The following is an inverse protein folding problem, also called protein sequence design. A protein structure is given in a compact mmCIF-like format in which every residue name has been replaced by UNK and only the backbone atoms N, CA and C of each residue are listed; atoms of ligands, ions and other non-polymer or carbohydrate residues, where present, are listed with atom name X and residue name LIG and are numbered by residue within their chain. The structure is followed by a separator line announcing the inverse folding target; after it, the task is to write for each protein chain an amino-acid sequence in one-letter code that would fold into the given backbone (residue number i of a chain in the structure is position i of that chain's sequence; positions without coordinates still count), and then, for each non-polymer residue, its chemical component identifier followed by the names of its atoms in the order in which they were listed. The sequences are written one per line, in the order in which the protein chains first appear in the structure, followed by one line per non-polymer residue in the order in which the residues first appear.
data_IF_192214134598
#
_entry.id   IF_192214134598
#
_cell.length_a   1.000
_cell.length_b   1.000
_cell.length_c   1.000
_cell.angle_alpha   90.00
_cell.angle_beta   90.00
_cell.angle_gamma   90.00
#
_symmetry.space_group_name_H-M   'P 1'
#
loop_
_entity.id
_entity.type
_entity.pdbx_description
1 polymer ?
#
# COMPACT_ATOMS: atom_id res chain seq x y z
N UNK A 1 -2.46 30.28 -17.18
CA UNK A 1 -1.58 29.56 -16.02
C UNK A 1 -0.45 30.64 -15.63
N UNK A 2 -0.33 30.23 -14.21
CA UNK A 2 0.85 31.06 -13.49
C UNK A 2 2.00 31.27 -14.00
N UNK A 3 2.98 32.03 -14.54
CA UNK A 3 4.59 31.94 -14.99
C UNK A 3 4.77 31.27 -13.92
N UNK A 4 5.06 31.21 -12.72
CA UNK A 4 5.95 30.49 -11.66
C UNK A 4 5.54 29.08 -11.83
N UNK A 5 4.17 28.70 -12.09
CA UNK A 5 4.14 26.96 -12.05
C UNK A 5 4.44 26.42 -13.67
N UNK A 6 4.57 27.39 -14.84
CA UNK A 6 5.56 27.05 -15.77
C UNK A 6 6.96 27.32 -15.66
N UNK A 7 7.60 27.76 -14.89
CA UNK A 7 8.97 27.46 -14.03
C UNK A 7 9.27 26.30 -13.59
N UNK A 8 8.33 26.14 -12.49
CA UNK A 8 8.83 24.98 -11.57
C UNK A 8 8.24 23.65 -12.13
N UNK A 9 7.51 23.85 -13.55
CA UNK A 9 7.15 22.23 -14.24
C UNK A 9 8.47 21.86 -14.87
N UNK A 10 9.11 22.81 -15.22
CA UNK A 10 10.27 22.72 -16.14
C UNK A 10 11.68 21.83 -15.36
N UNK A 11 11.51 22.08 -14.21
CA UNK A 11 12.16 21.60 -13.17
C UNK A 11 12.24 20.54 -12.47
N UNK A 12 11.05 19.92 -12.90
CA UNK A 12 10.51 18.36 -12.13
C UNK A 12 11.12 17.55 -12.54
N UNK A 13 11.91 16.47 -12.05
CA UNK A 13 12.78 15.59 -11.91
C UNK A 13 12.12 14.23 -12.90
N UNK A 14 12.78 13.29 -13.22
CA UNK A 14 12.37 11.97 -13.32
C UNK A 14 12.55 10.76 -12.73
N UNK A 15 12.01 11.10 -11.66
CA UNK A 15 12.29 10.41 -9.96
C UNK A 15 10.95 10.48 -9.31
N UNK A 16 11.04 9.52 -8.64
CA UNK A 16 9.59 9.14 -7.85
C UNK A 16 9.59 10.02 -6.48
N UNK A 17 8.48 10.35 -6.18
CA UNK A 17 8.57 11.05 -5.16
C UNK A 17 7.36 11.56 -4.77
N UNK A 18 7.27 12.68 -3.94
CA UNK A 18 5.90 13.13 -3.47
C UNK A 18 5.65 14.35 -4.20
N UNK A 19 4.63 15.45 -4.30
CA UNK A 19 3.89 16.44 -4.66
C UNK A 19 2.91 17.13 -4.14
N UNK A 20 3.12 18.37 -3.50
CA UNK A 20 2.09 18.99 -2.59
C UNK A 20 1.42 20.35 -3.23
N UNK A 21 0.27 20.21 -3.40
CA UNK A 21 -0.61 21.32 -3.81
C UNK A 21 -1.07 22.41 -2.95
N UNK A 22 -0.43 23.46 -3.06
CA UNK A 22 -1.04 24.44 -2.46
C UNK A 22 -1.91 25.65 -2.78
N UNK A 23 -3.29 26.13 -2.29
CA UNK A 23 -3.97 27.43 -2.46
C UNK A 23 -3.29 28.71 -2.26
N UNK A 24 -3.76 29.94 -2.46
CA UNK A 24 -3.61 31.26 -2.44
C UNK A 24 -3.01 31.51 -0.74
N UNK A 25 -3.86 30.93 0.13
CA UNK A 25 -2.78 30.91 1.39
C UNK A 25 -2.14 30.20 1.94
N UNK A 26 -1.19 29.29 0.88
CA UNK A 26 0.10 28.23 1.74
C UNK A 26 -0.07 27.31 1.90
N UNK A 27 -2.12 27.24 2.34
CA UNK A 27 -2.37 26.09 2.89
C UNK A 27 -2.21 24.75 2.05
N UNK A 28 -1.83 23.59 2.24
CA UNK A 28 -1.92 22.39 1.69
C UNK A 28 -3.53 21.96 1.10
N UNK A 29 -3.62 21.57 0.05
CA UNK A 29 -4.97 21.26 -0.42
C UNK A 29 -5.52 19.98 -0.97
N UNK A 30 -4.05 19.38 -1.17
CA UNK A 30 -3.72 17.86 -2.09
C UNK A 30 -2.34 17.25 -1.83
N UNK A 31 -2.28 15.94 -1.29
CA UNK A 31 -1.05 15.85 -1.57
C UNK A 31 -1.02 14.45 -2.56
N UNK A 32 0.06 14.09 -2.80
CA UNK A 32 -0.42 12.78 -4.01
C UNK A 32 0.98 12.00 -4.83
N UNK A 33 1.62 11.10 -4.66
CA UNK A 33 2.64 10.74 -5.12
C UNK A 33 2.93 10.54 -6.38
N UNK A 34 4.17 10.15 -7.68
CA UNK A 34 4.01 10.21 -8.52
C UNK A 34 5.65 8.56 -8.34
N UNK A 35 5.47 7.63 -9.46
CA UNK A 35 6.55 7.14 -10.14
C UNK A 35 7.62 7.70 -10.50
N UNK A 36 7.13 8.62 -11.29
CA UNK A 36 8.04 9.85 -12.46
C UNK A 36 7.12 11.43 -11.84
N UNK A 37 7.84 12.06 -11.22
CA UNK A 37 7.05 13.44 -10.73
C UNK A 37 7.02 14.19 -11.90
N UNK A 38 7.80 14.79 -12.67
CA UNK A 38 7.70 15.15 -14.09
C UNK A 38 6.35 14.65 -14.81
N UNK A 39 6.26 13.46 -15.05
CA UNK A 39 5.08 13.12 -15.87
C UNK A 39 3.91 13.20 -15.28
N UNK A 40 3.84 13.25 -13.48
CA UNK A 40 2.69 12.82 -13.04
C UNK A 40 2.34 14.33 -12.79
N UNK A 41 3.36 15.55 -12.44
CA UNK A 41 2.33 17.00 -11.90
C UNK A 41 2.27 17.50 -12.79
N UNK A 42 3.26 17.31 -14.47
CA UNK A 42 2.20 18.22 -15.75
C UNK A 42 0.73 17.34 -16.16
N UNK A 43 0.58 16.47 -15.80
CA UNK A 43 -1.11 15.64 -16.31
C UNK A 43 -1.95 16.25 -15.81
N UNK A 44 -1.38 17.13 -14.64
CA UNK A 44 -2.74 17.74 -14.21
C UNK A 44 -2.93 19.32 -14.69
N UNK A 45 -2.11 20.20 -15.45
CA UNK A 45 -1.79 21.17 -16.21
C UNK A 45 -2.23 21.27 -17.38
N UNK A 46 -2.45 19.07 -18.10
CA UNK A 46 -2.49 19.18 -19.59
C UNK A 46 -3.30 18.43 -20.34
N UNK A 47 -3.93 18.43 -20.74
CA UNK A 47 -5.51 17.63 -20.96
C UNK A 47 -6.64 17.97 -20.45
N UNK A 48 -7.44 17.00 -20.63
CA UNK A 48 -9.03 17.28 -20.46
C UNK A 48 -8.73 16.52 -18.90
N UNK A 49 -9.49 16.58 -17.55
CA UNK A 49 -9.85 16.21 -16.51
C UNK A 49 -11.21 15.86 -16.19
N UNK A 50 -11.42 15.55 -15.24
CA UNK A 50 -12.87 14.86 -14.64
C UNK A 50 -12.97 16.16 -13.90
N UNK A 51 -14.61 16.67 -13.46
CA UNK A 51 -14.66 18.10 -12.72
C UNK A 51 -13.95 18.40 -11.58
N UNK A 52 -14.13 17.22 -10.75
CA UNK A 52 -13.21 16.98 -9.19
C UNK A 52 -11.84 17.20 -9.59
N UNK A 53 -11.31 17.14 -10.66
CA UNK A 53 -10.00 17.69 -10.57
C UNK A 53 -9.73 19.00 -11.09
N UNK A 54 -10.82 19.23 -11.97
CA UNK A 54 -10.86 20.49 -12.33
C UNK A 54 -10.74 21.88 -11.82
N UNK A 55 -11.91 21.18 -10.18
CA UNK A 55 -11.95 22.10 -9.00
C UNK A 55 -10.52 21.88 -8.57
N UNK A 56 -10.08 21.08 -8.30
CA UNK A 56 -8.82 20.80 -7.52
C UNK A 56 -7.44 21.86 -8.28
N UNK A 57 -7.46 21.59 -9.56
CA UNK A 57 -6.39 22.78 -10.39
C UNK A 57 -7.13 24.44 -9.93
N UNK A 58 -8.03 24.29 -10.36
CA UNK A 58 -8.83 25.83 -10.10
C UNK A 58 -8.04 26.61 -8.62
N UNK A 59 -7.70 25.91 -8.24
CA UNK A 59 -7.44 26.22 -6.27
C UNK A 59 -6.24 26.34 -6.51
N UNK A 60 -5.39 25.58 -6.82
CA UNK A 60 -3.41 25.80 -6.77
C UNK A 60 -2.73 26.74 -7.24
N UNK A 61 -2.43 27.61 -6.61
CA UNK A 61 -1.66 28.65 -6.86
C UNK A 61 -0.17 28.26 -7.06
N UNK A 62 0.22 27.36 -6.15
CA UNK A 62 1.57 26.38 -5.77
C UNK A 62 1.74 25.07 -5.52
N UNK A 63 2.94 24.60 -5.91
CA UNK A 63 3.33 23.59 -5.44
C UNK A 63 4.78 22.86 -5.31
N UNK A 64 4.96 22.02 -4.46
CA UNK A 64 6.10 21.85 -4.07
C UNK A 64 6.12 20.25 -4.31
N UNK A 65 7.39 19.80 -4.21
CA UNK A 65 7.90 18.08 -4.16
C UNK A 65 8.68 17.35 -3.42
N UNK A 66 9.04 16.56 -2.94
CA UNK A 66 9.65 15.83 -1.93
C UNK A 66 10.26 14.63 -2.86
N UNK A 67 11.55 14.46 -3.50
CA UNK A 67 12.12 13.30 -4.45
C UNK A 67 12.38 12.12 -3.20
N UNK A 68 12.53 11.09 -3.46
CA UNK A 68 12.49 9.95 -2.62
C UNK A 68 13.08 8.80 -3.62
N UNK A 69 14.00 7.78 -3.15
CA UNK A 69 14.98 6.53 -3.61
C UNK A 69 13.97 5.78 -4.01
N UNK A 70 12.65 5.76 -3.90
CA UNK A 70 11.61 4.52 -4.11
C UNK A 70 10.28 4.82 -4.03
N UNK A 71 9.48 4.01 -4.92
CA UNK A 71 7.71 3.79 -4.99
C UNK A 71 7.92 3.64 -3.86
N UNK A 72 8.33 2.78 -2.51
CA UNK A 72 7.58 2.80 -1.43
C UNK A 72 7.96 4.21 -0.38
N UNK A 73 9.36 4.36 -0.51
CA UNK A 73 9.33 5.53 0.52
C UNK A 73 8.29 6.63 0.06
N UNK A 74 8.14 7.06 -1.75
CA UNK A 74 7.25 8.23 -1.59
C UNK A 74 5.61 8.06 -1.55
N UNK A 75 5.44 6.35 -0.84
CA UNK A 75 4.16 5.50 -0.57
C UNK A 75 3.85 6.15 1.06
N UNK A 76 5.18 6.04 2.22
CA UNK A 76 5.46 6.20 3.15
C UNK A 76 4.97 7.62 3.81
N UNK A 77 5.99 8.27 2.63
CA UNK A 77 5.78 10.05 2.75
C UNK A 77 4.75 10.07 2.55
N UNK A 78 3.64 10.07 0.97
CA UNK A 78 2.41 10.51 0.89
C UNK A 78 1.65 10.18 2.04
N UNK A 79 1.76 9.16 2.60
CA UNK A 79 0.66 8.98 3.92
C UNK A 79 0.93 9.35 5.44
N UNK A 80 2.09 10.00 5.73
CA UNK A 80 2.65 10.52 6.63
C UNK A 80 1.87 12.01 6.46
N UNK A 81 2.07 12.87 5.09
CA UNK A 81 1.82 13.98 4.41
C UNK A 81 0.48 14.08 4.95
N UNK A 82 -0.48 13.33 4.58
CA UNK A 82 -1.82 13.47 4.46
C UNK A 82 -2.31 13.56 5.76
N UNK A 83 -1.82 12.39 6.48
CA UNK A 83 -2.19 12.33 8.10
C UNK A 83 -1.75 13.59 8.89
N UNK A 84 -0.85 13.84 8.44
CA UNK A 84 -0.30 15.07 9.11
C UNK A 84 -1.15 16.35 8.98
N UNK A 85 -1.47 16.49 7.19
CA UNK A 85 -2.18 17.63 6.75
C UNK A 85 -3.51 17.70 6.86
N UNK A 86 -4.11 16.26 6.78
CA UNK A 86 -5.25 16.46 6.34
C UNK A 86 -6.00 16.64 5.08
N UNK A 87 -5.17 17.09 3.74
CA UNK A 87 -5.88 18.20 2.54
C UNK A 87 -7.11 18.02 2.42
N UNK A 88 -7.92 18.99 2.14
CA UNK A 88 -9.26 18.74 1.82
C UNK A 88 -9.67 18.28 0.95
N UNK A 89 -8.55 18.44 -0.59
CA UNK A 89 -9.15 17.60 -1.62
C UNK A 89 -8.50 16.17 -1.53
N UNK A 90 -8.05 15.36 -0.63
CA UNK A 90 -7.44 14.15 -0.27
C UNK A 90 -8.37 13.08 0.41
N UNK A 91 -9.40 14.16 1.29
CA UNK A 91 -10.53 13.69 1.60
C UNK A 91 -11.34 13.75 1.15
N UNK A 92 -11.71 14.49 -0.13
CA UNK A 92 -13.09 14.50 -1.13
C UNK A 92 -12.87 13.37 -2.60
N UNK A 93 -11.43 13.46 -2.43
CA UNK A 93 -11.43 12.69 -3.60
C UNK A 93 -10.88 11.45 -3.42
N UNK A 94 -10.73 10.82 -1.73
CA UNK A 94 -10.76 9.91 -1.41
C UNK A 94 -10.99 8.71 -2.12
N UNK A 95 -9.76 7.93 -3.12
CA UNK A 95 -10.29 6.83 -3.73
C UNK A 95 -10.21 5.57 -2.47
N UNK A 96 -11.22 4.86 -2.34
CA UNK A 96 -11.15 3.82 -1.18
C UNK A 96 -10.15 2.63 -1.14
N UNK A 97 -9.12 2.51 -1.93
CA UNK A 97 -8.03 1.97 -1.87
C UNK A 97 -7.18 1.79 -1.41
N UNK A 98 -6.98 1.92 0.44
CA UNK A 98 -6.01 1.90 0.97
C UNK A 98 -5.23 0.65 0.70
N UNK A 99 -4.00 1.04 0.81
CA UNK A 99 -2.68 0.24 0.78
C UNK A 99 -2.84 -1.35 1.21
N UNK A 100 -2.32 -2.51 0.49
CA UNK A 100 -2.11 -3.69 0.58
C UNK A 100 -1.14 -4.04 1.67
N UNK A 101 -1.73 -4.56 2.54
CA UNK A 101 -0.85 -5.78 4.18
C UNK A 101 -0.65 -6.75 3.73
N UNK A 102 0.41 -7.76 3.89
CA UNK A 102 0.15 -9.12 4.11
C UNK A 102 0.09 -9.52 5.64
N UNK A 103 -0.83 -10.17 6.18
CA UNK A 103 -1.21 -10.14 7.75
C UNK A 103 -0.99 -11.66 7.69
N UNK A 104 -0.52 -11.99 8.70
CA UNK A 104 -0.92 -13.64 9.64
C UNK A 104 -1.90 -13.50 10.44
N UNK A 105 -2.59 -14.09 10.50
CA UNK A 105 -3.86 -14.40 11.53
C UNK A 105 -3.50 -15.03 12.65
N UNK A 106 -4.25 -14.27 13.60
CA UNK A 106 -3.95 -14.80 14.96
C UNK A 106 -4.79 -15.81 15.61
N UNK A 107 -5.39 -16.56 14.69
CA UNK A 107 -6.06 -17.93 15.28
C UNK A 107 -5.00 -18.99 15.52
N UNK A 108 -5.49 -20.03 16.29
CA UNK A 108 -5.12 -20.92 16.73
C UNK A 108 -4.33 -22.38 15.36
N UNK A 109 -4.48 -21.77 14.22
CA UNK A 109 -3.74 -22.27 13.09
C UNK A 109 -3.66 -21.23 11.80
N UNK A 110 -3.23 -20.40 11.84
CA UNK A 110 -2.42 -18.96 10.77
C UNK A 110 -2.58 -18.93 9.52
N UNK A 111 -3.37 -18.14 9.19
CA UNK A 111 -3.16 -18.45 7.79
C UNK A 111 -2.43 -16.63 7.39
N UNK A 112 -2.11 -16.44 5.59
CA UNK A 112 -1.16 -15.80 5.15
C UNK A 112 -2.09 -14.90 4.78
N UNK A 113 -2.87 -14.21 4.68
CA UNK A 113 -3.79 -12.94 3.84
C UNK A 113 -3.38 -11.58 3.13
N UNK A 114 -4.05 -11.31 2.33
CA UNK A 114 -3.95 -9.97 1.87
C UNK A 114 -4.87 -9.01 2.28
N UNK A 115 -4.87 -7.98 2.82
CA UNK A 115 -6.01 -6.76 3.60
C UNK A 115 -5.76 -5.49 3.43
N UNK A 116 -6.58 -5.20 3.38
CA UNK A 116 -6.04 -3.16 3.23
C UNK A 116 -6.84 -2.79 4.61
N UNK A 117 -7.00 -3.73 5.69
CA UNK A 117 -7.73 -3.19 6.95
C UNK A 117 -6.40 -3.85 8.28
N UNK A 118 -6.00 -3.02 8.70
CA UNK A 118 -4.88 -3.00 9.72
C UNK A 118 -5.64 -2.61 10.99
N UNK A 119 -6.29 -3.85 11.59
CA UNK A 119 -6.64 -3.99 13.25
C UNK A 119 -6.12 -4.38 14.27
N UNK A 120 -6.48 -4.06 15.38
CA UNK A 120 -5.55 -4.40 16.83
C UNK A 120 -6.22 -5.70 17.46
N UNK A 121 -6.14 -6.32 16.55
CA UNK A 121 -6.78 -8.22 16.55
C UNK A 121 -5.74 -9.11 17.09
N UNK A 122 -4.60 -8.72 17.39
CA UNK A 122 -3.05 -9.84 17.57
C UNK A 122 -2.48 -10.07 16.23
N UNK A 123 -2.86 -9.95 15.13
CA UNK A 123 -2.14 -10.69 13.92
C UNK A 123 -1.00 -9.52 13.94
N UNK A 124 -0.73 -10.06 12.86
CA UNK A 124 0.66 -9.64 12.52
C UNK A 124 0.20 -9.07 11.04
N UNK A 125 1.06 -8.06 10.64
CA UNK A 125 0.95 -6.62 9.95
C UNK A 125 2.17 -6.40 9.45
N UNK A 126 2.33 -7.06 7.57
CA UNK A 126 3.03 -6.76 6.83
C UNK A 126 3.61 -5.56 5.31
N UNK A 127 4.39 -4.69 5.67
CA UNK A 127 3.60 -3.60 4.25
C UNK A 127 3.84 -2.20 5.06
N UNK A 128 3.35 -1.16 4.43
CA UNK A 128 2.48 -1.52 3.56
C UNK A 128 2.85 -1.37 1.82
N UNK A 129 2.17 -2.92 1.27
CA UNK A 129 2.84 -2.76 -0.21
C UNK A 129 1.96 -1.47 -1.16
N UNK A 130 2.78 -1.03 -2.34
CA UNK A 130 2.87 0.08 -3.20
C UNK A 130 1.70 -0.38 -4.41
N UNK A 131 1.14 -1.74 -4.70
CA UNK A 131 -0.20 -2.24 -5.04
C UNK A 131 -0.38 -3.76 -4.61
N UNK A 132 -1.65 -4.58 -5.49
CA UNK A 132 -2.29 -5.65 -4.81
C UNK A 132 -1.35 -6.91 -5.44
N UNK A 133 -0.35 -6.46 -6.62
CA UNK A 133 0.67 -7.41 -7.10
C UNK A 133 1.68 -7.56 -7.22
N UNK A 134 2.46 -6.67 -5.84
CA UNK A 134 3.52 -6.75 -4.96
C UNK A 134 3.38 -7.34 -3.98
N UNK A 135 1.67 -7.49 -3.16
CA UNK A 135 1.79 -8.25 -2.11
C UNK A 135 1.51 -9.76 -2.54
N UNK A 136 0.64 -9.44 -3.74
CA UNK A 136 0.51 -11.16 -4.06
C UNK A 136 2.05 -12.09 -4.25
N UNK A 137 2.70 -11.45 -5.02
CA UNK A 137 4.08 -11.88 -5.09
C UNK A 137 4.93 -11.87 -4.40
N UNK A 138 5.05 -11.53 -3.06
CA UNK A 138 5.32 -11.82 -1.83
C UNK A 138 4.52 -12.90 -1.17
N UNK A 139 3.52 -13.14 -1.19
CA UNK A 139 2.09 -13.76 -0.71
C UNK A 139 2.80 -15.05 -1.31
N UNK A 140 2.99 -15.11 -2.37
CA UNK A 140 3.78 -16.56 -3.35
C UNK A 140 4.28 -17.28 -3.07
N UNK A 141 5.70 -16.07 -2.56
CA UNK A 141 6.62 -16.75 -2.12
C UNK A 141 6.75 -17.90 -0.65
N UNK A 142 6.28 -16.93 0.40
CA UNK A 142 6.08 -17.21 1.80
C UNK A 142 5.26 -18.72 1.55
N UNK A 143 4.17 -18.38 0.83
CA UNK A 143 3.19 -19.85 0.72
C UNK A 143 4.06 -20.65 0.17
N UNK A 144 5.45 -20.72 -0.44
CA UNK A 144 5.74 -21.80 -1.39
C UNK A 144 7.24 -22.57 0.34
N UNK A 145 7.22 -21.60 0.90
CA UNK A 145 8.56 -21.48 1.93
C UNK A 145 7.91 -22.04 3.31
N UNK A 146 6.79 -21.17 3.48
CA UNK A 146 6.01 -21.71 5.09
C UNK A 146 4.50 -22.31 5.29
N UNK A 147 4.18 -23.57 5.47
CA UNK A 147 3.62 -24.16 5.04
C UNK A 147 2.33 -23.95 6.24
N UNK A 148 1.80 -22.41 6.29
CA UNK A 148 1.07 -22.07 6.99
C UNK A 148 -0.83 -22.62 6.54
N UNK A 149 -1.52 -22.59 7.51
CA UNK A 149 -2.43 -23.11 6.86
C UNK A 149 -3.39 -22.83 5.54
N UNK A 150 -3.98 -23.36 4.73
CA UNK A 150 -4.98 -22.53 3.48
C UNK A 150 -5.89 -23.59 3.77
N UNK A 151 -6.16 -24.76 4.10
CA UNK A 151 -7.15 -25.39 3.83
C UNK A 151 -8.69 -24.68 4.84
N UNK A 152 -9.92 -24.87 4.43
CA UNK A 152 -11.15 -24.60 5.57
C UNK A 152 -10.56 -24.73 6.72
N UNK A 153 -11.83 -24.48 7.34
CA UNK A 153 -11.81 -25.05 9.00
C UNK A 153 -12.99 -26.21 8.89
N UNK A 154 -12.39 -27.58 9.67
CA UNK A 154 -12.62 -28.80 9.86
C UNK A 154 -12.73 -29.30 8.51
N UNK A 155 -11.98 -28.93 7.71
CA UNK A 155 -11.80 -29.98 6.26
C UNK A 155 -11.01 -31.40 7.18
N UNK A 156 -11.49 -32.20 6.92
CA UNK A 156 -11.41 -33.49 6.82
C UNK A 156 -10.18 -34.89 6.08
N UNK A 157 -10.15 -33.72 4.85
CA UNK A 157 -9.52 -34.51 3.80
C UNK A 157 -8.28 -33.73 3.87
N UNK A 158 -6.80 -34.51 3.30
CA UNK A 158 -5.84 -33.41 2.82
C UNK A 158 -6.12 -32.51 1.49
N UNK A 159 -5.71 -31.18 1.78
CA UNK A 159 -6.03 -29.65 0.97
C UNK A 159 -4.97 -30.11 -0.32
N UNK A 160 -5.15 -29.94 -1.62
CA UNK A 160 -3.63 -29.81 -2.44
C UNK A 160 -3.10 -29.17 -1.78
N UNK A 161 -2.65 -28.10 -1.11
CA UNK A 161 -1.19 -27.78 -1.18
C UNK A 161 -0.90 -28.33 0.37
N UNK A 162 -1.59 -29.58 1.08
CA UNK A 162 -0.88 -30.42 1.57
C UNK A 162 0.17 -31.42 0.90
N UNK A 163 -0.08 -31.75 -0.16
CA UNK A 163 0.44 -32.61 -1.22
C UNK A 163 1.50 -31.65 -1.97
N UNK A 164 1.42 -30.45 -1.75
CA UNK A 164 2.57 -29.51 -2.43
C UNK A 164 3.39 -28.83 -1.23
N UNK A 165 3.56 -29.39 0.08
CA UNK A 165 4.13 -29.09 1.15
C UNK A 165 4.52 -27.60 1.84
N UNK A 166 2.84 -27.03 1.18
CA UNK A 166 2.69 -25.67 1.56
C UNK A 166 1.82 -25.41 2.58
N UNK A 167 0.88 -26.48 3.09
CA UNK A 167 0.07 -26.22 4.51
C UNK A 167 0.15 -27.96 5.17
N UNK A 168 -0.15 -27.58 6.33
CA UNK A 168 -0.16 -28.80 7.54
C UNK A 168 -1.12 -29.79 7.40
N UNK A 169 -2.34 -28.76 6.89
CA UNK A 169 -3.64 -29.07 6.87
C UNK A 169 -4.06 -29.72 8.07
N UNK A 170 -4.39 -28.92 9.66
CA UNK A 170 -4.37 -29.29 10.58
C UNK A 170 -5.60 -29.85 11.04
N UNK A 171 -6.67 -29.41 10.32
CA UNK A 171 -7.99 -30.05 10.57
C UNK A 171 -8.10 -31.72 9.90
N UNK A 172 -7.43 -32.11 9.01
CA UNK A 172 -6.70 -33.57 8.35
C UNK A 172 -6.30 -34.04 9.36
N UNK A 173 -5.07 -33.89 9.99
CA UNK A 173 -4.06 -33.95 10.18
C UNK A 173 -3.94 -33.99 11.67
N UNK A 174 -3.34 -33.98 12.69
CA UNK A 174 -3.14 -34.05 14.23
C UNK A 174 -1.62 -32.97 14.22
N UNK A 175 -2.06 -31.67 14.11
CA UNK A 175 -0.41 -30.97 14.24
C UNK A 175 -0.69 -29.77 14.99
N UNK A 176 0.10 -29.68 15.86
CA UNK A 176 0.63 -29.12 17.14
C UNK A 176 0.13 -27.55 17.04
N UNK A 177 -0.15 -27.02 17.23
CA UNK A 177 -0.94 -25.80 17.03
C UNK A 177 0.77 -25.01 17.51
N UNK A 178 1.81 -25.21 18.79
CA UNK A 178 3.35 -24.56 18.97
C UNK A 178 3.92 -24.42 17.49
N UNK A 179 3.70 -25.61 16.49
CA UNK A 179 4.61 -25.58 15.44
C UNK A 179 4.38 -24.28 14.45
N UNK A 180 3.00 -24.09 14.47
CA UNK A 180 2.44 -22.57 14.00
C UNK A 180 3.30 -21.70 14.30
N UNK A 181 3.60 -21.21 15.97
CA UNK A 181 4.52 -20.49 16.35
C UNK A 181 6.12 -20.18 15.79
N UNK A 182 6.60 -21.45 15.73
CA UNK A 182 7.66 -21.25 15.01
C UNK A 182 7.55 -20.96 13.40
N UNK A 183 6.93 -21.46 12.66
CA UNK A 183 6.56 -20.92 11.11
C UNK A 183 6.61 -19.37 11.17
N UNK A 184 5.27 -18.35 12.56
CA UNK A 184 5.32 -17.49 12.58
C UNK A 184 6.48 -16.57 12.83
N UNK A 185 7.61 -17.27 13.55
CA UNK A 185 8.59 -16.40 13.79
C UNK A 185 9.96 -16.29 12.62
N UNK A 186 9.71 -17.20 11.90
CA UNK A 186 10.43 -17.27 10.72
C UNK A 186 10.11 -16.30 10.02
N UNK A 187 8.72 -16.08 9.45
CA UNK A 187 8.08 -15.45 8.72
C UNK A 187 8.10 -14.00 8.64
N UNK A 188 8.45 -13.53 10.67
CA UNK A 188 8.63 -12.30 11.33
C UNK A 188 10.49 -11.61 10.67
N UNK A 189 11.41 -13.13 10.81
CA UNK A 189 12.77 -12.90 10.38
C UNK A 189 13.00 -12.61 8.94
N UNK A 190 11.83 -13.52 7.96
CA UNK A 190 12.59 -12.91 6.53
C UNK A 190 11.59 -11.46 6.08
N UNK A 191 10.54 -10.63 6.80
CA UNK A 191 10.60 -9.29 6.37
C UNK A 191 11.84 -8.23 7.22
#
# INVERSE_FOLDING_TARGET
MNQQIQNKLALLPDQPGCYIMKDKSGTIIYVGKAKILKNRVRSYFTGGHDTKTEHLISEVVDFEYIVTESNIEALLLENNLIKENLPRYNIMLKDDKTYPFIKITNEKYPRLMITRKVLKDGAEYFGPYPDIGAANETKKILDRIFPLRKCGPHQKTPCLYYHLGQCLCPYAFEVDPAVYKGIVKEIKQFF
#
